data_IF_425357775245
#
_entry.id   IF_425357775245
#
_cell.length_a   1.000
_cell.length_b   1.000
_cell.length_c   1.000
_cell.angle_alpha   90.00
_cell.angle_beta   90.00
_cell.angle_gamma   90.00
#
_symmetry.space_group_name_H-M   'P 1'
#
loop_
_entity.id
_entity.type
_entity.pdbx_description
1 polymer ?
#
# COMPACT_ATOMS: atom_id res chain seq x y z
N UNK A 1 23.88 14.70 -1.35
CA UNK A 1 22.98 15.12 -0.02
C UNK A 1 22.35 13.74 0.25
N UNK A 2 23.31 12.76 1.12
CA UNK A 2 21.95 11.37 0.80
C UNK A 2 21.89 11.30 2.62
N UNK A 3 20.65 11.45 3.20
CA UNK A 3 20.08 11.01 4.04
C UNK A 3 19.09 11.53 4.54
N UNK A 4 17.33 11.18 4.56
CA UNK A 4 16.31 10.82 5.31
C UNK A 4 15.71 9.22 5.28
N UNK A 5 16.20 8.21 5.21
CA UNK A 5 15.17 7.56 4.43
C UNK A 5 14.81 6.64 5.98
N UNK A 6 16.01 6.33 6.83
CA UNK A 6 15.47 5.63 8.21
C UNK A 6 14.55 6.03 9.13
N UNK A 7 14.55 7.49 9.43
CA UNK A 7 12.96 7.76 10.51
C UNK A 7 12.07 7.17 10.11
N UNK A 8 11.64 7.68 8.69
CA UNK A 8 10.30 7.13 8.65
C UNK A 8 9.85 5.44 8.51
N UNK A 9 10.44 5.14 8.09
CA UNK A 9 10.76 3.31 8.38
C UNK A 9 10.74 2.55 9.92
N UNK A 10 11.20 3.34 10.59
CA UNK A 10 11.25 3.45 12.38
C UNK A 10 9.55 3.20 12.42
N UNK A 11 9.08 4.59 12.16
CA UNK A 11 7.76 5.46 12.90
C UNK A 11 6.64 4.08 12.06
N UNK A 12 7.05 4.19 10.97
CA UNK A 12 6.01 3.03 9.92
C UNK A 12 6.37 1.94 10.43
N UNK A 13 6.45 1.16 10.91
CA UNK A 13 7.12 -0.31 12.10
C UNK A 13 6.98 -0.17 13.56
N UNK A 14 6.91 1.00 14.37
CA UNK A 14 5.63 1.53 15.96
C UNK A 14 4.49 1.35 15.10
N UNK A 15 3.83 2.03 13.95
CA UNK A 15 2.50 2.32 13.52
C UNK A 15 1.65 1.04 13.34
N UNK A 16 2.97 0.09 12.99
CA UNK A 16 2.06 -0.94 12.26
C UNK A 16 2.15 -2.27 13.29
N UNK A 17 3.22 -2.07 14.66
CA UNK A 17 2.91 -3.21 15.83
C UNK A 17 1.97 -2.55 16.69
N UNK A 18 1.78 -1.38 16.97
CA UNK A 18 0.45 -0.86 17.86
C UNK A 18 -0.84 -1.49 16.93
N UNK A 19 -1.25 -1.52 15.62
CA UNK A 19 -2.10 -1.52 14.61
C UNK A 19 -2.49 -3.20 14.91
N UNK A 20 -1.08 -4.06 15.15
CA UNK A 20 -1.10 -5.49 15.69
C UNK A 20 -1.74 -5.73 17.25
N UNK A 21 -0.71 -4.85 17.74
CA UNK A 21 -1.79 -4.56 19.44
C UNK A 21 -2.91 -4.44 19.51
N UNK A 22 -3.41 -3.26 18.81
CA UNK A 22 -5.14 -2.92 18.62
C UNK A 22 -5.94 -3.94 18.35
N UNK A 23 -5.51 -4.82 17.29
CA UNK A 23 -6.49 -5.81 16.89
C UNK A 23 -6.71 -6.72 17.65
N UNK A 24 -5.45 -7.36 18.61
CA UNK A 24 -5.25 -7.81 19.85
C UNK A 24 -6.16 -7.98 21.20
N UNK A 25 -6.18 -6.25 21.19
CA UNK A 25 -7.25 -5.96 22.57
C UNK A 25 -8.73 -5.68 21.49
N UNK A 26 -8.80 -5.72 20.57
CA UNK A 26 -10.13 -5.09 20.22
C UNK A 26 -11.23 -6.26 20.23
N UNK A 27 -10.70 -7.66 20.26
CA UNK A 27 -10.89 -9.26 19.75
C UNK A 27 -11.06 -9.51 21.46
N UNK A 28 -10.41 -9.43 22.27
CA UNK A 28 -10.09 -10.15 23.58
C UNK A 28 -11.11 -9.63 24.34
N UNK A 29 -11.75 -11.24 25.10
CA UNK A 29 -12.71 -10.51 25.92
C UNK A 29 -14.17 -10.62 25.63
N UNK A 30 -14.30 -10.69 24.05
CA UNK A 30 -16.01 -10.94 23.79
C UNK A 30 -16.14 -12.70 23.58
N UNK A 31 -14.99 -13.80 23.68
CA UNK A 31 -15.66 -15.27 23.76
C UNK A 31 -14.76 -15.96 24.76
N UNK A 32 -15.07 -15.51 25.92
CA UNK A 32 -14.07 -16.16 27.16
C UNK A 32 -14.49 -17.83 26.90
N UNK A 33 -13.62 -18.93 26.81
CA UNK A 33 -14.35 -20.18 27.45
C UNK A 33 -13.56 -20.10 28.86
N UNK A 34 -15.00 -20.37 29.99
CA UNK A 34 -14.50 -20.12 31.31
C UNK A 34 -15.72 -21.84 31.75
N UNK A 35 -15.01 -22.33 32.71
CA UNK A 35 -15.15 -23.50 33.24
C UNK A 35 -14.69 -23.92 34.87
N UNK A 36 -15.36 -24.91 35.35
CA UNK A 36 -14.98 -25.35 36.35
C UNK A 36 -13.57 -26.45 35.53
N UNK A 37 -12.55 -26.49 36.61
CA UNK A 37 -10.93 -27.56 36.47
C UNK A 37 -10.82 -27.83 37.42
N UNK A 38 -10.30 -29.33 37.74
CA UNK A 38 -9.17 -29.58 39.06
C UNK A 38 -7.92 -29.41 38.59
N UNK A 39 -7.49 -28.20 38.98
CA UNK A 39 -5.99 -28.21 39.12
C UNK A 39 -5.36 -28.66 40.12
N UNK A 40 -4.12 -29.58 39.68
CA UNK A 40 -2.83 -30.10 40.58
C UNK A 40 -2.21 -28.95 41.04
N UNK A 41 -2.36 -29.01 42.21
CA UNK A 41 -0.98 -28.06 42.81
C UNK A 41 0.61 -28.19 42.47
N UNK A 42 1.36 -27.51 42.18
CA UNK A 42 2.80 -27.98 41.63
C UNK A 42 3.52 -28.44 43.02
N UNK A 43 3.31 -27.86 43.95
CA UNK A 43 4.20 -27.97 45.10
C UNK A 43 3.28 -29.33 46.05
N UNK A 44 2.29 -29.11 45.96
CA UNK A 44 1.42 -30.25 47.12
C UNK A 44 0.70 -31.52 46.09
N UNK A 45 1.24 -31.31 44.88
CA UNK A 45 0.55 -32.45 44.08
C UNK A 45 -0.80 -32.73 44.14
N UNK A 46 -1.91 -32.38 45.03
CA UNK A 46 -3.01 -32.11 45.32
C UNK A 46 -3.78 -31.61 44.17
N UNK A 47 -5.03 -31.99 44.07
CA UNK A 47 -6.00 -31.96 42.98
C UNK A 47 -6.62 -30.44 43.72
N UNK A 48 -7.14 -29.29 43.17
CA UNK A 48 -8.26 -28.70 43.90
C UNK A 48 -8.74 -27.98 42.82
N UNK A 49 -10.08 -27.43 43.66
CA UNK A 49 -11.15 -27.31 42.06
C UNK A 49 -11.63 -25.59 42.01
N UNK A 50 -11.15 -25.15 40.81
CA UNK A 50 -10.89 -23.43 40.37
C UNK A 50 -11.75 -23.51 38.87
N UNK A 51 -12.32 -22.71 39.00
CA UNK A 51 -13.25 -21.99 38.07
C UNK A 51 -11.70 -20.95 37.13
N UNK A 52 -11.72 -21.69 35.76
CA UNK A 52 -10.53 -21.15 34.96
C UNK A 52 -11.27 -20.47 33.93
N UNK A 53 -10.99 -19.08 33.51
CA UNK A 53 -11.18 -18.39 32.46
C UNK A 53 -9.78 -18.52 31.69
N UNK A 54 -10.21 -19.31 30.13
CA UNK A 54 -9.57 -18.57 28.65
C UNK A 54 -9.85 -17.84 27.80
N UNK A 55 -8.81 -16.72 27.52
CA UNK A 55 -9.02 -15.85 26.50
C UNK A 55 -8.38 -16.85 25.46
N UNK A 56 -9.39 -16.82 23.99
CA UNK A 56 -8.53 -17.82 23.38
C UNK A 56 -7.93 -16.65 22.18
N UNK A 57 -7.95 -15.31 22.30
CA UNK A 57 -7.44 -14.43 21.21
C UNK A 57 -6.13 -14.08 22.15
N UNK A 58 -5.84 -14.27 23.25
CA UNK A 58 -4.36 -13.82 24.03
C UNK A 58 -3.83 -14.36 24.33
N UNK A 59 -4.08 -16.30 24.48
CA UNK A 59 -4.01 -16.95 25.16
C UNK A 59 -3.40 -17.13 26.84
N UNK A 60 -4.21 -16.20 27.22
CA UNK A 60 -4.14 -15.85 28.73
C UNK A 60 -5.19 -16.68 29.74
N UNK A 61 -4.82 -17.34 30.19
CA UNK A 61 -5.36 -18.65 31.22
C UNK A 61 -5.23 -18.34 32.33
N UNK A 62 -5.97 -17.72 33.05
CA UNK A 62 -6.26 -17.41 34.25
C UNK A 62 -7.25 -18.27 35.33
N UNK A 63 -7.33 -18.61 36.92
CA UNK A 63 -7.80 -19.34 37.46
C UNK A 63 -8.31 -18.45 38.90
N UNK A 64 -9.70 -18.98 39.77
CA UNK A 64 -10.04 -18.46 40.91
C UNK A 64 -10.02 -19.22 41.25
N UNK A 65 -10.95 -19.28 42.72
CA UNK A 65 -11.61 -20.60 43.33
C UNK A 65 -12.80 -20.54 43.38
N UNK A 66 -13.58 -19.51 43.05
CA UNK A 66 -14.59 -19.87 42.76
C UNK A 66 -15.01 -19.04 41.54
N UNK A 67 -16.31 -19.00 41.01
CA UNK A 67 -17.01 -18.49 39.77
C UNK A 67 -17.21 -16.83 39.73
N UNK A 68 -17.90 -16.49 40.98
CA UNK A 68 -18.14 -15.23 41.56
C UNK A 68 -16.69 -14.96 42.00
N UNK A 69 -15.81 -15.15 42.48
CA UNK A 69 -14.97 -14.43 43.19
C UNK A 69 -14.40 -13.05 42.22
N UNK A 70 -13.73 -12.00 43.04
CA UNK A 70 -13.18 -11.18 41.96
C UNK A 70 -11.96 -11.15 41.60
N UNK A 71 -11.05 -11.97 42.58
CA UNK A 71 -9.79 -11.96 42.36
C UNK A 71 -9.37 -13.18 41.48
N UNK A 72 -8.66 -13.03 40.73
CA UNK A 72 -7.63 -13.97 40.36
C UNK A 72 -6.57 -14.94 41.26
N UNK A 73 -6.47 -16.27 41.23
CA UNK A 73 -5.91 -16.47 42.01
C UNK A 73 -4.70 -16.98 41.53
N UNK A 74 -4.43 -16.99 39.82
CA UNK A 74 -3.16 -17.17 39.52
C UNK A 74 -3.39 -17.59 37.76
N UNK A 75 -2.43 -18.06 36.95
CA UNK A 75 -2.20 -17.97 35.48
C UNK A 75 -1.44 -18.72 35.22
N UNK A 76 -2.09 -19.48 34.49
CA UNK A 76 -1.41 -20.62 33.40
C UNK A 76 -0.49 -20.33 32.07
N UNK A 77 0.62 -20.29 31.87
CA UNK A 77 1.20 -19.27 31.10
C UNK A 77 1.32 -20.64 29.86
N UNK A 78 1.46 -20.12 28.65
CA UNK A 78 1.58 -21.62 27.80
C UNK A 78 1.91 -20.41 26.44
N UNK A 79 2.73 -21.38 25.30
CA UNK A 79 2.88 -20.11 23.99
C UNK A 79 2.75 -21.05 22.98
N UNK A 80 3.38 -20.76 22.04
CA UNK A 80 3.29 -21.45 20.35
C UNK A 80 3.82 -22.54 20.42
N UNK A 81 5.03 -22.69 21.39
CA UNK A 81 5.45 -24.26 21.07
C UNK A 81 5.51 -24.86 22.45
N UNK A 82 4.09 -24.93 23.23
CA UNK A 82 3.99 -25.74 24.81
C UNK A 82 2.90 -26.72 23.97
N UNK A 83 3.33 -27.65 24.83
CA UNK A 83 2.91 -29.59 24.10
C UNK A 83 1.65 -29.48 25.44
N UNK A 84 0.38 -29.30 24.18
CA UNK A 84 -0.81 -29.02 24.92
C UNK A 84 -1.56 -30.69 24.71
N UNK A 85 -2.07 -31.36 25.08
CA UNK A 85 -2.50 -32.44 24.95
C UNK A 85 -3.48 -33.24 25.98
N UNK A 86 -4.28 -34.25 25.59
CA UNK A 86 -5.16 -34.70 26.22
C UNK A 86 -4.64 -36.06 26.39
N UNK A 87 -4.15 -36.13 28.38
CA UNK A 87 -3.05 -36.73 28.61
C UNK A 87 -4.12 -37.98 28.69
N UNK A 88 -3.03 -39.38 27.91
CA UNK A 88 -3.44 -40.57 27.83
C UNK A 88 -3.40 -41.98 28.92
N UNK A 89 -2.79 -40.92 30.40
CA UNK A 89 -2.55 -41.49 31.73
C UNK A 89 -3.55 -40.51 32.62
N UNK A 90 -4.48 -41.16 33.27
CA UNK A 90 -5.25 -40.94 34.15
C UNK A 90 -4.19 -40.19 35.60
N UNK A 91 -3.83 -39.32 35.50
CA UNK A 91 -3.20 -38.73 36.69
C UNK A 91 -4.05 -38.11 37.78
N UNK A 92 -5.51 -38.09 38.02
CA UNK A 92 -6.28 -38.01 39.15
C UNK A 92 -6.40 -39.55 39.58
N UNK A 93 -6.69 -40.81 38.82
CA UNK A 93 -6.33 -42.15 39.60
C UNK A 93 -7.16 -42.54 40.34
N UNK A 94 -8.19 -41.63 39.64
CA UNK A 94 -10.08 -42.56 40.03
C UNK A 94 -10.59 -42.90 37.89
N UNK A 95 -11.72 -44.02 38.52
CA UNK A 95 -11.59 -44.44 36.84
C UNK A 95 -13.00 -43.51 36.26
N UNK A 96 -12.99 -42.59 36.99
CA UNK A 96 -14.58 -41.66 36.41
C UNK A 96 -13.79 -40.34 35.55
N UNK A 97 -12.17 -40.60 35.83
CA UNK A 97 -11.56 -39.65 35.49
C UNK A 97 -10.64 -39.87 33.78
N UNK A 98 -11.07 -41.26 33.67
CA UNK A 98 -10.62 -41.61 32.14
C UNK A 98 -11.07 -40.70 31.20
N UNK A 99 -9.46 -40.32 30.46
CA UNK A 99 -10.27 -39.14 29.10
C UNK A 99 -10.53 -38.09 29.52
N UNK A 100 -10.78 -37.28 30.66
CA UNK A 100 -10.43 -36.11 31.07
C UNK A 100 -9.10 -35.30 31.43
N UNK A 101 -8.33 -36.45 31.60
CA UNK A 101 -7.09 -35.36 32.09
C UNK A 101 -6.24 -34.41 30.70
N UNK A 102 -6.05 -33.55 31.18
CA UNK A 102 -5.66 -32.26 30.01
C UNK A 102 -3.42 -32.01 30.81
N UNK A 103 -3.27 -32.14 30.05
CA UNK A 103 -1.69 -31.83 29.83
C UNK A 103 -1.42 -30.36 29.65
N UNK A 104 -0.72 -29.30 30.18
CA UNK A 104 0.26 -28.78 29.46
C UNK A 104 1.58 -27.99 29.72
N UNK A 105 2.78 -28.43 29.19
CA UNK A 105 4.29 -28.64 29.28
C UNK A 105 4.92 -27.08 28.44
N UNK A 106 5.37 -26.44 29.21
CA UNK A 106 5.96 -25.12 28.54
C UNK A 106 7.15 -25.56 28.03
N UNK A 107 7.91 -24.89 27.20
CA UNK A 107 9.32 -24.72 27.21
C UNK A 107 10.02 -24.18 28.03
N UNK A 108 9.54 -24.05 29.41
CA UNK A 108 10.31 -23.37 30.38
C UNK A 108 10.33 -24.43 31.50
N UNK A 109 9.99 -25.55 30.93
CA UNK A 109 9.75 -27.13 32.14
C UNK A 109 8.63 -26.92 33.07
N UNK A 110 7.77 -25.75 33.04
CA UNK A 110 6.51 -25.79 33.91
C UNK A 110 5.67 -26.60 33.23
N UNK A 111 4.94 -27.88 34.00
CA UNK A 111 3.95 -28.58 33.95
C UNK A 111 2.79 -28.38 34.65
N UNK A 112 1.92 -28.79 33.87
CA UNK A 112 0.18 -28.14 34.49
C UNK A 112 -0.47 -29.36 34.45
N UNK A 113 -0.92 -30.06 34.83
CA UNK A 113 -2.24 -31.20 34.95
C UNK A 113 -3.68 -30.32 35.53
N UNK A 114 -3.97 -30.96 34.58
CA UNK A 114 -5.82 -30.32 34.60
C UNK A 114 -7.20 -31.76 34.19
N UNK A 115 -7.61 -31.63 35.37
CA UNK A 115 -9.19 -32.62 34.91
C UNK A 115 -9.97 -32.07 34.83
N UNK A 116 -10.97 -32.62 33.61
CA UNK A 116 -12.38 -31.75 33.59
C UNK A 116 -13.41 -32.63 34.04
N UNK A 117 -14.81 -32.77 34.21
CA UNK A 117 -16.08 -33.52 34.74
C UNK A 117 -16.18 -34.69 33.53
N UNK A 118 -15.90 -34.45 32.26
CA UNK A 118 -15.98 -35.46 31.00
C UNK A 118 -14.85 -35.15 30.31
N UNK A 119 -14.88 -36.55 29.73
CA UNK A 119 -14.11 -36.83 28.27
C UNK A 119 -14.56 -35.37 27.48
N UNK A 120 -15.54 -35.10 27.29
CA UNK A 120 -16.20 -34.15 26.15
C UNK A 120 -15.52 -32.96 26.42
N UNK A 121 -15.91 -32.20 27.87
CA UNK A 121 -15.14 -31.35 28.18
C UNK A 121 -13.42 -31.23 28.11
N UNK A 122 -12.99 -31.88 28.87
CA UNK A 122 -11.31 -32.31 28.31
C UNK A 122 -10.99 -32.19 27.04
N UNK A 123 -11.84 -32.48 25.79
CA UNK A 123 -11.51 -32.67 24.56
C UNK A 123 -12.21 -30.89 24.26
N UNK A 124 -13.30 -30.80 24.73
CA UNK A 124 -13.14 -29.07 24.16
C UNK A 124 -11.85 -27.72 24.97
N UNK A 125 -11.39 -28.54 26.28
CA UNK A 125 -10.24 -27.33 26.79
C UNK A 125 -9.35 -27.62 25.74
N UNK A 126 -9.15 -28.86 25.36
CA UNK A 126 -7.44 -29.00 24.37
C UNK A 126 -7.86 -28.50 23.38
N UNK A 127 -8.92 -28.52 22.46
CA UNK A 127 -9.29 -27.70 21.03
C UNK A 127 -8.83 -26.43 21.08
N UNK A 128 -9.97 -25.90 22.21
CA UNK A 128 -9.50 -24.42 22.36
C UNK A 128 -8.31 -23.91 22.67
N UNK A 129 -7.41 -24.15 23.56
CA UNK A 129 -6.08 -24.13 23.81
C UNK A 129 -5.29 -23.94 22.82
N UNK A 130 -5.63 -24.99 21.31
CA UNK A 130 -4.80 -25.51 19.95
C UNK A 130 -4.99 -24.34 19.62
N UNK A 131 -6.43 -24.01 19.45
CA UNK A 131 -7.05 -22.79 18.90
C UNK A 131 -6.41 -21.19 19.14
N UNK A 132 -5.89 -21.05 20.33
CA UNK A 132 -5.07 -20.72 21.67
C UNK A 132 -3.63 -20.12 20.62
N UNK A 133 -3.19 -21.47 20.44
CA UNK A 133 -1.45 -21.46 20.28
C UNK A 133 -1.30 -21.29 18.77
N UNK A 134 -2.30 -21.34 18.08
CA UNK A 134 -2.52 -20.89 16.55
C UNK A 134 -2.82 -19.41 16.17
N UNK A 135 -3.23 -19.23 16.75
CA UNK A 135 -3.51 -17.42 17.34
C UNK A 135 -2.03 -17.21 17.84
N UNK A 136 -1.38 -17.24 18.69
CA UNK A 136 0.02 -16.77 19.41
C UNK A 136 0.93 -17.38 17.86
N UNK A 137 0.77 -18.23 17.49
CA UNK A 137 1.83 -18.40 16.38
C UNK A 137 1.88 -17.68 15.40
N UNK A 138 0.49 -17.34 14.83
CA UNK A 138 0.25 -16.26 13.32
C UNK A 138 0.32 -14.80 14.10
N UNK A 139 0.20 -14.30 15.21
CA UNK A 139 1.27 -13.26 15.88
C UNK A 139 2.75 -13.22 15.80
N UNK A 140 3.31 -14.51 16.41
CA UNK A 140 4.51 -14.53 16.26
C UNK A 140 5.25 -14.33 14.92
N UNK A 141 4.81 -15.03 14.19
CA UNK A 141 5.33 -15.06 12.69
C UNK A 141 5.16 -13.59 11.52
N UNK A 142 3.71 -12.75 12.20
CA UNK A 142 3.39 -11.69 11.75
C UNK A 142 4.41 -10.70 12.18
N UNK A 143 4.95 -10.58 13.46
CA UNK A 143 5.66 -10.06 13.78
C UNK A 143 7.45 -9.91 13.36
N UNK A 144 7.46 -10.87 13.57
CA UNK A 144 8.70 -11.52 13.10
C UNK A 144 8.97 -10.93 11.11
N UNK A 145 7.55 -10.75 10.92
CA UNK A 145 7.65 -10.74 9.09
C UNK A 145 7.61 -8.66 8.52
N UNK A 146 7.46 -8.17 9.84
CA UNK A 146 6.99 -7.00 9.76
C UNK A 146 8.33 -5.63 8.67
N UNK A 147 9.53 -6.57 7.99
CA UNK A 147 10.00 -5.99 7.31
C UNK A 147 9.92 -6.22 5.60
N UNK A 148 8.81 -6.97 5.16
CA UNK A 148 8.60 -7.18 3.67
C UNK A 148 6.98 -7.52 3.36
N UNK A 149 6.13 -7.97 4.29
CA UNK A 149 4.69 -8.35 3.41
C UNK A 149 3.64 -8.04 4.08
N UNK A 150 3.22 -6.72 4.80
CA UNK A 150 2.42 -6.39 6.05
C UNK A 150 0.52 -7.01 5.52
N UNK A 151 0.48 -6.86 4.77
CA UNK A 151 -0.81 -6.90 4.13
C UNK A 151 -2.01 -8.03 4.17
N UNK A 152 -0.95 -9.46 3.96
CA UNK A 152 -1.18 -10.50 3.34
C UNK A 152 -1.67 -11.17 5.19
N UNK A 153 -0.65 -10.87 6.24
CA UNK A 153 -0.14 -11.83 7.18
C UNK A 153 -1.35 -11.23 8.30
N UNK A 154 -1.54 -10.04 8.40
CA UNK A 154 -2.65 -9.78 8.99
C UNK A 154 -3.98 -10.23 8.82
N UNK A 155 -4.28 -9.99 7.83
CA UNK A 155 -5.35 -11.12 7.23
C UNK A 155 -5.38 -12.49 7.98
N UNK A 156 -4.31 -13.47 7.46
CA UNK A 156 -4.32 -14.63 8.45
C UNK A 156 -4.52 -14.73 9.96
N UNK A 157 -3.85 -13.11 10.39
CA UNK A 157 -4.53 -13.26 12.05
C UNK A 157 -5.78 -13.28 12.16
N UNK A 158 -6.33 -12.53 11.64
CA UNK A 158 -7.97 -11.93 11.85
C UNK A 158 -8.35 -13.79 11.60
N UNK A 159 -8.14 -14.39 11.09
CA UNK A 159 -8.76 -15.50 10.40
C UNK A 159 -8.99 -16.57 11.47
N UNK A 160 -7.81 -16.88 11.68
CA UNK A 160 -7.03 -17.66 13.25
C UNK A 160 -7.77 -17.14 14.35
N UNK A 161 -8.24 -16.12 14.42
CA UNK A 161 -8.64 -15.18 15.92
C UNK A 161 -9.84 -15.82 15.98
N UNK A 162 -10.77 -15.47 14.62
CA UNK A 162 -12.36 -15.87 14.31
C UNK A 162 -11.99 -17.26 14.41
N UNK A 163 -11.98 -18.02 13.84
CA UNK A 163 -11.52 -19.37 14.13
C UNK A 163 -11.11 -19.87 15.46
N UNK A 164 -10.48 -19.43 16.40
CA UNK A 164 -10.17 -19.16 17.55
C UNK A 164 -11.20 -19.29 19.03
N UNK A 165 -11.98 -18.11 18.34
CA UNK A 165 -13.31 -17.60 18.89
C UNK A 165 -14.17 -18.53 18.75
N UNK A 166 -14.26 -19.30 17.24
CA UNK A 166 -15.44 -20.05 17.30
C UNK A 166 -15.65 -21.30 17.97
N UNK A 167 -14.05 -21.77 17.95
CA UNK A 167 -13.93 -23.10 18.59
C UNK A 167 -14.53 -22.92 20.25
N UNK A 168 -14.08 -21.25 21.18
CA UNK A 168 -14.23 -21.33 22.62
C UNK A 168 -16.28 -21.28 22.30
N UNK A 169 -16.78 -20.86 21.74
CA UNK A 169 -18.07 -21.21 21.51
C UNK A 169 -18.59 -21.98 21.43
N UNK A 170 -18.10 -23.17 20.73
CA UNK A 170 -18.57 -24.61 20.57
C UNK A 170 -18.27 -25.34 21.97
N UNK A 171 -16.95 -25.38 22.31
CA UNK A 171 -16.51 -25.68 23.59
C UNK A 171 -17.53 -25.80 25.29
N UNK A 172 -18.06 -23.89 25.25
CA UNK A 172 -18.60 -23.82 26.11
C UNK A 172 -19.82 -24.53 26.05
N UNK A 173 -20.42 -24.66 24.99
CA UNK A 173 -21.83 -25.75 25.03
C UNK A 173 -21.40 -27.03 25.62
N UNK A 174 -20.28 -27.67 25.34
CA UNK A 174 -19.50 -28.81 25.84
C UNK A 174 -19.13 -28.44 27.36
N UNK A 175 -18.80 -27.74 27.93
CA UNK A 175 -18.25 -27.37 28.95
C UNK A 175 -19.74 -27.31 30.07
N UNK A 176 -20.81 -26.53 29.96
CA UNK A 176 -22.24 -27.05 30.39
C UNK A 176 -22.96 -27.74 30.37
N UNK A 177 -22.84 -28.42 29.24
CA UNK A 177 -23.34 -29.82 29.41
C UNK A 177 -22.51 -30.78 30.38
N UNK A 178 -21.45 -30.72 30.51
CA UNK A 178 -20.35 -31.67 31.45
C UNK A 178 -21.37 -31.23 33.05
N UNK A 179 -21.33 -29.82 33.33
CA UNK A 179 -21.53 -29.32 34.04
C UNK A 179 -23.01 -29.45 34.64
N UNK A 180 -23.95 -29.73 33.72
CA UNK A 180 -25.47 -30.41 34.19
C UNK A 180 -25.57 -31.72 34.41
N UNK A 181 -24.43 -32.56 34.18
CA UNK A 181 -24.18 -33.68 34.51
C UNK A 181 -23.43 -34.08 35.99
N UNK A 182 -22.76 -32.88 36.30
CA UNK A 182 -22.08 -32.81 37.89
C UNK A 182 -23.47 -32.22 39.07
N UNK A 183 -23.90 -31.66 37.94
CA UNK A 183 -25.69 -31.14 39.04
C UNK A 183 -26.22 -32.49 39.56
N UNK A 184 -26.27 -33.31 38.33
CA UNK A 184 -27.39 -34.27 38.47
C UNK A 184 -27.01 -35.49 39.51
N UNK A 185 -25.49 -35.74 39.20
CA UNK A 185 -24.93 -36.54 40.21
C UNK A 185 -24.34 -36.37 41.25
N UNK A 186 -24.64 -34.59 41.86
CA UNK A 186 -24.63 -34.45 42.95
C UNK A 186 -26.52 -34.80 44.07
N UNK A 187 -27.27 -34.55 43.19
CA UNK A 187 -28.67 -34.30 43.89
C UNK A 187 -29.04 -35.92 44.11
N UNK A 188 -28.43 -36.73 42.66
CA UNK A 188 -28.93 -38.03 43.35
C UNK A 188 -28.55 -39.02 44.43
N UNK A 189 -27.81 -38.48 45.46
CA UNK A 189 -27.38 -39.13 46.79
C UNK A 189 -27.91 -38.83 47.87
N UNK A 190 -29.35 -38.33 48.10
CA UNK A 190 -29.61 -37.88 48.89
C UNK A 190 -30.86 -38.56 49.44
N UNK A 191 -31.82 -39.57 48.67
CA UNK A 191 -33.13 -40.34 49.12
C UNK A 191 -32.49 -41.72 49.20
N UNK A 192 -31.81 -42.53 50.26
CA UNK A 192 -32.01 -43.50 50.43
C UNK A 192 -32.09 -44.12 52.26
N UNK A 193 -32.87 -43.35 52.75
CA UNK A 193 -33.07 -44.19 54.35
C UNK A 193 -34.52 -44.72 54.54
N UNK A 194 -34.93 -45.42 54.60
CA UNK A 194 -36.22 -45.98 55.39
C UNK A 194 -36.22 -46.06 56.83
N UNK A 195 -36.92 -45.88 57.84
CA UNK A 195 -37.24 -46.99 58.81
C UNK A 195 -38.60 -47.67 58.83
N UNK A 196 -38.88 -48.89 59.23
CA UNK A 196 -40.23 -49.66 59.20
C UNK A 196 -40.30 -49.07 60.69
N UNK A 197 -42.09 -49.25 60.79
CA UNK A 197 -42.90 -48.97 62.07
C UNK A 197 -44.26 -49.03 61.84
N UNK A 198 -44.69 -50.18 62.46
CA UNK A 198 -45.86 -51.03 62.20
C UNK A 198 -47.29 -49.63 62.69
N UNK A 199 -47.99 -49.23 61.93
CA UNK A 199 -49.08 -48.12 61.59
C UNK A 199 -49.92 -48.62 61.91
N UNK A 200 -51.17 -48.17 62.01
CA UNK A 200 -52.68 -48.63 61.96
C UNK A 200 -53.43 -48.05 60.83
N UNK A 201 -53.88 -49.31 60.44
CA UNK A 201 -54.18 -49.55 58.72
C UNK A 201 -55.56 -48.29 59.02
N UNK A 202 -56.12 -48.15 59.92
CA UNK A 202 -56.86 -46.82 59.44
C UNK A 202 -56.74 -45.58 59.51
N UNK A 203 -55.54 -45.26 60.16
CA UNK A 203 -54.25 -44.19 60.24
C UNK A 203 -53.82 -43.83 58.41
N UNK A 204 -53.19 -44.98 58.56
CA UNK A 204 -52.75 -45.94 56.74
C UNK A 204 -53.49 -44.82 55.53
N UNK A 205 -54.48 -45.46 56.23
CA UNK A 205 -55.17 -45.26 54.71
C UNK A 205 -55.55 -43.56 54.27
N UNK A 206 -56.20 -43.07 55.56
CA UNK A 206 -56.51 -41.85 55.71
C UNK A 206 -54.93 -40.83 55.58
N UNK A 207 -53.75 -41.20 56.03
CA UNK A 207 -52.52 -40.24 55.99
C UNK A 207 -52.45 -40.70 54.35
N UNK A 208 -52.83 -41.71 54.05
CA UNK A 208 -52.60 -42.38 52.16
C UNK A 208 -53.34 -41.47 51.44
N UNK A 209 -54.66 -41.29 52.01
CA UNK A 209 -55.72 -40.44 50.82
C UNK A 209 -54.90 -38.90 51.35
N UNK A 210 -54.78 -38.27 52.14
CA UNK A 210 -53.79 -36.91 52.79
C UNK A 210 -52.50 -36.68 51.81
N UNK A 211 -51.81 -37.51 51.65
CA UNK A 211 -50.79 -37.38 51.05
C UNK A 211 -50.73 -37.55 49.68
N UNK A 212 -51.88 -38.17 49.18
CA UNK A 212 -52.03 -38.16 47.98
C UNK A 212 -53.05 -36.85 47.46
N UNK A 213 -53.93 -36.37 48.33
CA UNK A 213 -54.34 -35.42 47.62
C UNK A 213 -53.40 -34.02 47.64
N UNK A 214 -52.28 -33.85 48.69
CA UNK A 214 -50.52 -33.01 48.33
C UNK A 214 -50.38 -33.83 47.62
N UNK A 215 -49.89 -34.77 47.35
CA UNK A 215 -49.68 -34.90 45.81
C UNK A 215 -50.19 -34.38 44.64
N UNK A 216 -51.39 -34.28 44.62
CA UNK A 216 -51.89 -34.08 43.49
C UNK A 216 -52.22 -32.24 43.67
N UNK A 217 -52.21 -31.80 44.36
CA UNK A 217 -52.20 -29.98 44.52
C UNK A 217 -50.37 -29.49 44.24
N UNK A 218 -49.82 -30.64 44.75
CA UNK A 218 -48.15 -30.16 43.79
C UNK A 218 -48.55 -30.51 43.00
N UNK A 219 -48.26 -31.64 42.21
CA UNK A 219 -48.25 -32.01 40.67
C UNK A 219 -49.42 -30.77 39.71
N UNK A 220 -50.71 -30.06 40.42
CA UNK A 220 -51.29 -29.37 39.92
C UNK A 220 -50.44 -27.74 40.03
N UNK A 221 -49.94 -27.66 40.90
CA UNK A 221 -48.67 -26.43 40.89
C UNK A 221 -47.31 -26.78 40.00
N UNK A 222 -46.83 -27.85 39.48
CA UNK A 222 -46.04 -27.93 38.85
C UNK A 222 -46.19 -27.77 37.46
N UNK A 223 -47.45 -28.32 36.78
CA UNK A 223 -48.04 -28.06 35.67
C UNK A 223 -48.36 -26.69 35.60
N UNK A 224 -49.17 -25.99 36.01
CA UNK A 224 -49.11 -24.44 35.77
C UNK A 224 -47.59 -23.82 35.92
N UNK A 225 -46.74 -23.76 36.64
CA UNK A 225 -45.14 -23.37 36.33
C UNK A 225 -44.71 -23.77 34.88
N UNK A 226 -44.96 -25.30 35.05
CA UNK A 226 -44.53 -25.56 33.29
C UNK A 226 -45.23 -24.70 32.48
N UNK A 227 -46.73 -24.67 32.44
CA UNK A 227 -47.05 -23.86 31.75
C UNK A 227 -46.68 -22.43 31.50
N UNK A 228 -46.47 -21.88 32.58
CA UNK A 228 -46.10 -20.44 32.85
C UNK A 228 -44.74 -20.51 31.63
N UNK A 229 -43.77 -21.38 32.30
CA UNK A 229 -42.26 -21.37 31.42
C UNK A 229 -42.28 -22.12 29.87
N UNK A 230 -43.48 -22.61 29.72
CA UNK A 230 -43.64 -22.85 27.98
C UNK A 230 -43.73 -21.82 27.73
N UNK A 231 -44.97 -20.87 28.02
CA UNK A 231 -45.51 -19.82 27.57
C UNK A 231 -44.18 -18.71 27.34
N UNK A 232 -43.70 -18.51 28.73
CA UNK A 232 -42.08 -17.58 28.05
C UNK A 232 -41.18 -18.16 27.30
N UNK A 233 -40.76 -19.72 26.99
CA UNK A 233 -39.91 -19.98 25.76
C UNK A 233 -40.69 -19.90 24.64
N UNK A 234 -42.30 -19.62 24.03
CA UNK A 234 -43.10 -19.51 23.09
C UNK A 234 -42.56 -17.87 22.61
N UNK A 235 -42.61 -17.16 23.44
CA UNK A 235 -42.51 -15.95 23.39
C UNK A 235 -41.01 -15.43 22.51
N UNK A 236 -40.24 -16.45 23.48
CA UNK A 236 -38.36 -15.58 23.33
C UNK A 236 -38.51 -16.24 21.98
N UNK A 237 -39.19 -17.76 21.50
CA UNK A 237 -38.79 -18.46 20.23
C UNK A 237 -39.64 -17.08 19.01
N UNK A 238 -40.20 -16.47 19.05
CA UNK A 238 -40.96 -15.45 18.48
C UNK A 238 -39.94 -14.22 18.29
N UNK A 239 -39.41 -13.86 19.65
CA UNK A 239 -38.59 -12.72 19.23
C UNK A 239 -37.56 -13.27 18.23
N UNK A 240 -37.08 -14.24 18.78
CA UNK A 240 -35.75 -14.82 18.09
C UNK A 240 -35.79 -15.06 16.73
N UNK A 241 -37.35 -15.50 16.24
CA UNK A 241 -37.87 -15.66 14.70
C UNK A 241 -37.29 -14.02 13.85
N UNK A 242 -38.19 -13.32 14.90
CA UNK A 242 -38.25 -12.04 14.35
C UNK A 242 -36.91 -11.86 14.23
N UNK A 243 -36.13 -11.57 15.01
CA UNK A 243 -34.72 -11.17 15.22
C UNK A 243 -34.01 -11.72 13.92
N UNK A 244 -34.37 -13.12 13.83
CA UNK A 244 -33.80 -13.56 12.55
C UNK A 244 -34.68 -13.12 10.81
N UNK A 245 -35.30 -12.90 10.86
CA UNK A 245 -36.38 -12.27 10.07
C UNK A 245 -35.45 -11.30 9.87
N UNK A 246 -35.33 -10.27 10.60
CA UNK A 246 -34.85 -9.03 9.77
C UNK A 246 -33.01 -9.01 9.85
N UNK A 247 -32.64 -9.71 10.06
CA UNK A 247 -31.04 -9.95 10.20
C UNK A 247 -31.28 -10.69 8.68
N UNK A 248 -32.04 -11.77 8.01
CA UNK A 248 -31.92 -11.85 7.10
C UNK A 248 -32.24 -10.69 6.12
N UNK A 249 -33.87 -10.29 6.30
CA UNK A 249 -33.92 -8.94 5.29
C UNK A 249 -32.73 -7.98 5.20
N UNK A 250 -32.18 -7.59 6.32
CA UNK A 250 -30.85 -7.10 5.99
C UNK A 250 -29.91 -7.33 5.52
N UNK A 251 -29.19 -8.83 5.45
CA UNK A 251 -28.25 -9.40 5.00
C UNK A 251 -28.28 -9.29 3.26
N UNK A 252 -30.13 -9.64 3.20
CA UNK A 252 -30.51 -9.50 1.62
C UNK A 252 -29.96 -8.13 0.88
N UNK A 253 -30.40 -6.99 1.41
CA UNK A 253 -30.25 -5.73 1.05
C UNK A 253 -28.93 -5.54 1.08
N UNK A 254 -27.97 -5.71 2.01
CA UNK A 254 -26.76 -5.64 1.99
C UNK A 254 -26.36 -5.76 0.65
N UNK A 255 -26.11 -7.51 0.44
CA UNK A 255 -25.77 -8.13 -0.72
C UNK A 255 -26.40 -7.65 -1.88
N UNK A 256 -27.67 -7.22 -2.37
CA UNK A 256 -27.94 -6.15 -3.21
C UNK A 256 -27.63 -4.95 -3.71
N UNK A 257 -27.01 -4.25 -2.51
CA UNK A 257 -26.27 -3.33 -2.68
C UNK A 257 -24.84 -3.10 -2.89
N UNK A 258 -24.25 -4.17 -2.39
CA UNK A 258 -22.73 -4.98 -2.92
C UNK A 258 -22.60 -5.09 -4.30
N UNK A 259 -23.48 -5.99 -4.69
CA UNK A 259 -23.62 -6.41 -6.49
C UNK A 259 -23.85 -4.64 -7.06
N UNK A 260 -24.28 -4.05 -6.99
CA UNK A 260 -24.67 -2.36 -7.55
C UNK A 260 -23.27 -1.98 -7.12
N UNK A 261 -22.89 -2.33 -6.34
CA UNK A 261 -21.57 -1.39 -6.40
C UNK A 261 -20.55 -2.10 -6.63
N UNK A 262 -20.14 -3.32 -7.16
CA UNK A 262 -19.67 -3.84 -8.11
C UNK A 262 -19.62 -3.39 -9.22
N UNK A 263 -20.68 -3.82 -10.15
CA UNK A 263 -21.04 -3.26 -11.15
C UNK A 263 -20.84 -2.30 -11.68
N UNK A 264 -20.90 -1.01 -10.27
CA UNK A 264 -20.30 0.53 -10.69
C UNK A 264 -19.31 0.56 -11.06
N UNK A 265 -18.31 -0.07 -9.60
CA UNK A 265 -16.71 -0.51 -10.04
C UNK A 265 -16.10 -1.11 -11.23
N UNK A 266 -16.93 -1.71 -12.04
CA UNK A 266 -16.40 -2.48 -12.85
C UNK A 266 -16.75 -1.75 -14.12
N UNK A 267 -17.69 -0.86 -14.57
CA UNK A 267 -18.07 0.36 -15.10
C UNK A 267 -17.08 1.43 -14.93
N UNK A 268 -16.81 1.99 -14.29
CA UNK A 268 -16.11 2.86 -13.50
C UNK A 268 -14.54 2.51 -14.21
N UNK A 269 -14.11 1.29 -13.91
CA UNK A 269 -12.40 0.82 -14.41
C UNK A 269 -12.63 0.75 -16.07
N UNK A 270 -13.75 0.30 -16.46
CA UNK A 270 -13.58 -0.09 -18.22
C UNK A 270 -13.25 1.57 -18.42
N UNK A 271 -14.15 2.49 -17.80
CA UNK A 271 -13.94 4.07 -18.58
C UNK A 271 -13.06 4.29 -18.29
N UNK A 272 -12.31 4.57 -17.55
CA UNK A 272 -10.68 4.99 -16.93
C UNK A 272 -9.80 4.37 -18.07
N UNK A 273 -10.20 2.63 -18.06
CA UNK A 273 -9.00 2.56 -19.19
C UNK A 273 -9.65 2.44 -20.99
N UNK A 274 -10.60 2.86 -21.28
CA UNK A 274 -10.77 3.68 -22.49
C UNK A 274 -10.15 5.04 -22.67
N UNK A 275 -10.30 5.84 -21.36
CA UNK A 275 -9.81 7.56 -21.38
C UNK A 275 -8.19 6.61 -21.40
N UNK A 276 -7.79 6.21 -20.67
CA UNK A 276 -6.04 5.63 -20.54
C UNK A 276 -5.78 5.71 -21.71
N UNK A 277 -6.18 4.81 -22.57
CA UNK A 277 -5.81 4.08 -24.02
C UNK A 277 -6.22 5.29 -24.82
N UNK A 278 -6.78 6.35 -24.83
CA UNK A 278 -7.55 7.53 -25.88
C UNK A 278 -6.30 8.55 -25.26
N UNK A 279 -5.51 8.68 -24.05
CA UNK A 279 -4.78 10.17 -24.06
C UNK A 279 -3.59 9.10 -24.34
N UNK A 280 -2.87 7.92 -24.31
CA UNK A 280 -2.00 7.00 -24.74
C UNK A 280 -1.92 7.09 -26.07
N UNK A 281 -3.01 6.79 -26.88
CA UNK A 281 -2.85 7.42 -28.44
C UNK A 281 -2.47 8.91 -29.04
N UNK A 282 -2.96 9.76 -28.11
CA UNK A 282 -2.96 11.28 -28.37
C UNK A 282 -1.51 11.68 -27.92
N UNK A 283 -1.14 11.04 -26.66
CA UNK A 283 0.45 11.16 -26.93
C UNK A 283 1.49 10.90 -27.40
N UNK A 284 1.25 9.82 -27.77
CA UNK A 284 2.19 9.25 -29.11
C UNK A 284 1.83 10.06 -30.65
N UNK A 285 0.87 10.44 -30.53
CA UNK A 285 0.58 11.27 -32.01
C UNK A 285 1.67 12.79 -31.64
N UNK A 286 1.15 13.38 -30.83
CA UNK A 286 1.82 14.45 -30.10
C UNK A 286 3.37 14.54 -29.95
N UNK A 287 4.20 13.06 -29.44
CA UNK A 287 5.55 13.30 -29.90
C UNK A 287 6.49 12.81 -31.07
N UNK A 288 5.08 12.28 -32.11
CA UNK A 288 5.82 11.60 -33.62
C UNK A 288 5.64 13.29 -33.90
N UNK A 289 4.79 13.89 -33.64
CA UNK A 289 4.29 15.26 -34.07
C UNK A 289 6.13 16.19 -33.67
N UNK A 290 6.49 15.71 -32.57
CA UNK A 290 7.64 16.54 -31.83
C UNK A 290 8.86 16.35 -32.70
N UNK A 291 8.80 14.94 -32.37
CA UNK A 291 9.80 14.31 -33.42
C UNK A 291 10.00 14.65 -34.92
N UNK A 292 8.99 15.01 -35.16
CA UNK A 292 8.75 15.76 -36.95
C UNK A 292 9.46 17.10 -36.95
N UNK A 293 9.25 17.75 -36.01
CA UNK A 293 9.08 19.52 -35.81
C UNK A 293 10.73 19.04 -35.71
N UNK A 294 11.13 18.60 -35.04
CA UNK A 294 12.67 18.45 -34.93
C UNK A 294 13.42 17.96 -35.77
N UNK A 295 13.13 17.20 -36.66
CA UNK A 295 13.81 16.88 -37.87
C UNK A 295 13.52 18.75 -38.91
N UNK A 296 12.48 18.78 -38.84
CA UNK A 296 12.24 20.42 -39.69
C UNK A 296 13.05 21.70 -39.16
N UNK A 297 13.49 21.98 -37.41
CA UNK A 297 14.43 22.56 -36.83
C UNK A 297 15.87 22.56 -37.29
N UNK A 298 16.26 20.80 -37.73
CA UNK A 298 17.70 20.52 -38.22
C UNK A 298 17.83 20.81 -39.01
N UNK A 299 17.06 20.78 -40.07
CA UNK A 299 17.57 20.82 -41.63
C UNK A 299 17.03 22.65 -41.96
N UNK A 300 16.39 23.26 -41.36
CA UNK A 300 16.20 24.93 -41.09
C UNK A 300 17.98 25.20 -40.65
N UNK A 301 18.55 24.91 -39.78
CA UNK A 301 19.98 25.13 -39.21
C UNK A 301 20.41 24.70 -40.07
N UNK A 302 20.88 23.65 -41.07
CA UNK A 302 22.01 23.43 -41.74
C UNK A 302 21.65 24.62 -42.81
N UNK A 303 20.16 24.62 -43.61
CA UNK A 303 20.46 26.13 -44.31
C UNK A 303 20.57 26.97 -44.36
N UNK A 304 20.65 27.66 -43.00
CA UNK A 304 20.72 28.78 -42.82
C UNK A 304 22.24 28.59 -42.40
N UNK A 305 23.00 27.34 -41.99
CA UNK A 305 24.94 27.55 -42.06
C UNK A 305 24.48 28.00 -43.22
N UNK A 306 24.61 27.29 -44.13
CA UNK A 306 25.13 26.65 -45.40
C UNK A 306 24.94 28.36 -46.15
N UNK A 307 23.90 29.10 -45.85
CA UNK A 307 23.56 30.51 -46.37
C UNK A 307 24.55 31.48 -45.86
N UNK A 308 24.65 31.23 -44.67
CA UNK A 308 25.64 32.28 -43.79
C UNK A 308 27.01 31.74 -44.64
N UNK A 309 27.56 30.55 -44.72
CA UNK A 309 29.19 30.31 -45.14
C UNK A 309 28.83 31.55 -46.81
N UNK A 310 28.17 30.84 -47.66
CA UNK A 310 28.10 31.39 -48.44
C UNK A 310 28.09 32.76 -48.87
N UNK A 311 27.07 33.53 -47.82
CA UNK A 311 27.18 35.12 -48.02
C UNK A 311 28.65 35.17 -47.29
N UNK A 312 29.25 34.76 -46.27
CA UNK A 312 30.63 35.35 -45.84
C UNK A 312 31.40 34.79 -47.44
N UNK A 313 31.78 33.93 -48.01
CA UNK A 313 32.13 33.76 -49.76
C UNK A 313 32.07 34.78 -50.44
N UNK A 314 30.91 35.21 -50.95
CA UNK A 314 30.86 36.09 -51.39
C UNK A 314 31.33 37.48 -51.15
N UNK A 315 31.07 37.91 -49.63
CA UNK A 315 31.31 39.13 -49.29
C UNK A 315 33.01 39.11 -49.65
N UNK A 316 33.75 38.18 -49.02
CA UNK A 316 35.08 38.07 -49.07
C UNK A 316 36.26 38.39 -50.84
N UNK A 317 35.04 37.53 -51.68
CA UNK A 317 34.84 37.44 -53.19
C UNK A 317 34.60 39.44 -53.51
N UNK A 318 34.29 40.11 -52.54
CA UNK A 318 33.14 41.35 -53.00
C UNK A 318 34.57 42.19 -52.64
N UNK A 319 35.25 41.97 -51.55
CA UNK A 319 36.28 42.68 -51.21
C UNK A 319 37.55 42.78 -52.06
N UNK A 320 38.00 41.32 -52.79
CA UNK A 320 38.73 41.21 -53.57
C UNK A 320 38.57 42.03 -54.86
N UNK A 321 37.31 42.07 -55.56
CA UNK A 321 36.98 42.32 -56.58
C UNK A 321 37.25 43.99 -56.21
N UNK A 322 36.56 44.30 -55.24
CA UNK A 322 37.03 46.21 -54.61
C UNK A 322 38.28 46.62 -54.98
N UNK A 323 39.05 45.57 -54.22
CA UNK A 323 40.71 46.26 -54.03
C UNK A 323 41.35 46.10 -55.75
N UNK A 324 40.79 45.09 -56.53
CA UNK A 324 41.16 45.17 -57.72
C UNK A 324 40.37 46.06 -58.53
N UNK A 325 39.19 46.84 -58.29
CA UNK A 325 39.08 47.85 -59.40
C UNK A 325 39.78 48.93 -58.81
N UNK A 326 39.76 49.43 -57.45
CA UNK A 326 40.47 50.60 -57.02
C UNK A 326 42.36 50.77 -57.44
N UNK A 327 43.13 49.03 -57.88
CA UNK A 327 44.07 49.50 -58.35
C UNK A 327 44.27 49.18 -59.99
N UNK A 328 43.49 48.91 -60.25
CA UNK A 328 43.11 48.96 -62.06
C UNK A 328 42.88 50.49 -62.31
N UNK A 329 41.66 51.37 -62.02
CA UNK A 329 41.59 52.79 -61.27
C UNK A 329 42.79 53.35 -61.21
N UNK A 330 43.72 53.21 -60.50
CA UNK A 330 44.79 53.72 -60.18
C UNK A 330 46.04 53.64 -61.26
N UNK A 331 46.05 52.50 -62.40
CA UNK A 331 46.68 52.26 -63.42
C UNK A 331 46.18 52.82 -64.09
N UNK A 332 44.78 53.24 -65.07
CA UNK A 332 44.50 53.94 -65.50
C UNK A 332 44.63 55.28 -65.52
N UNK A 333 44.85 56.16 -63.99
CA UNK A 333 44.89 57.39 -64.20
C UNK A 333 46.53 57.71 -64.31
N UNK A 334 47.30 56.68 -64.32
CA UNK A 334 48.83 57.12 -64.13
C UNK A 334 49.11 56.36 -65.96
N UNK A 335 48.27 55.74 -66.58
CA UNK A 335 48.04 56.05 -67.95
C UNK A 335 47.14 57.15 -68.60
N UNK A 336 46.90 57.83 -68.05
CA UNK A 336 45.81 59.10 -68.53
C UNK A 336 47.28 60.11 -68.37
N UNK A 337 47.49 59.96 -67.22
CA UNK A 337 48.43 61.39 -67.13
C UNK A 337 49.75 61.29 -67.61
N UNK A 338 50.22 60.10 -67.51
CA UNK A 338 51.35 59.57 -69.34
C UNK A 338 51.01 60.17 -70.12
N UNK A 339 49.98 60.35 -70.74
CA UNK A 339 49.66 60.79 -72.36
C UNK A 339 49.31 61.83 -72.10
N UNK A 340 48.83 62.97 -71.41
CA UNK A 340 48.67 64.29 -70.82
C UNK A 340 50.29 64.49 -71.18
N UNK A 341 50.90 64.10 -70.38
CA UNK A 341 52.40 64.67 -70.21
C UNK A 341 53.21 64.46 -72.13
N UNK A 342 52.79 63.53 -72.60
CA UNK A 342 53.69 63.21 -73.78
C UNK A 342 52.60 64.16 -74.53
N UNK A 343 51.71 64.64 -74.75
CA UNK A 343 51.07 65.43 -75.64
C UNK A 343 51.39 66.87 -75.49
N UNK A 344 51.32 67.50 -73.68
CA UNK A 344 52.46 68.56 -73.55
C UNK A 344 53.10 68.82 -74.24
N UNK A 345 54.28 67.76 -74.08
CA UNK A 345 55.60 67.89 -74.80
C UNK A 345 55.27 67.88 -76.17
N UNK A 346 54.70 66.86 -76.70
CA UNK A 346 54.47 67.18 -78.11
C UNK A 346 53.83 68.71 -78.30
N UNK A 347 53.05 69.06 -77.75
CA UNK A 347 52.76 70.90 -78.49
C UNK A 347 53.56 71.91 -78.01
N UNK A 348 54.74 71.41 -77.10
CA UNK A 348 55.89 72.20 -76.42
C UNK A 348 56.39 72.30 -77.51
N UNK A 349 57.02 71.40 -78.38
CA UNK A 349 58.16 70.42 -79.31
C UNK A 349 57.37 71.37 -80.80
N UNK A 350 56.29 71.61 -80.83
CA UNK A 350 54.94 71.55 -82.02
C UNK A 350 55.48 73.65 -82.15
N UNK A 351 54.70 73.91 -80.76
CA UNK A 351 55.13 75.51 -80.32
C UNK A 351 56.88 76.06 -80.61
N UNK A 352 57.59 75.12 -80.27
CA UNK A 352 58.87 75.82 -80.85
C UNK A 352 59.63 75.68 -81.80
N UNK A 353 58.49 74.68 -82.71
CA UNK A 353 59.56 74.64 -84.03
C UNK A 353 58.65 75.57 -85.32
N UNK A 354 57.33 75.86 -84.79
CA UNK A 354 56.20 76.76 -85.20
C UNK A 354 57.28 78.40 -85.08
N UNK A 355 57.70 78.59 -83.68
CA UNK A 355 58.37 79.85 -83.39
C UNK A 355 59.83 79.63 -83.97
N UNK A 356 60.43 78.67 -83.99
CA UNK A 356 61.89 78.62 -85.45
C UNK A 356 61.44 78.75 -86.43
N UNK A 357 60.51 78.59 -87.28
CA UNK A 357 59.85 78.41 -88.75
C UNK A 357 59.67 80.25 -88.50
N UNK A 358 58.56 80.13 -87.77
CA UNK A 358 58.72 81.86 -88.03
C UNK A 358 60.19 83.08 -87.62
N UNK A 359 60.80 82.59 -87.16
CA UNK A 359 62.25 82.87 -86.96
C UNK A 359 62.84 83.61 -88.21
N UNK A 360 63.02 81.83 -89.01
CA UNK A 360 63.66 81.69 -90.02
C UNK A 360 62.93 82.45 -91.26
N UNK A 361 61.39 82.52 -91.54
CA UNK A 361 60.93 83.18 -92.35
C UNK A 361 61.04 84.95 -92.33
N UNK A 362 61.17 85.52 -91.04
CA UNK A 362 61.53 86.88 -90.86
C UNK A 362 62.94 86.88 -91.18
N UNK A 363 63.72 86.02 -91.25
CA UNK A 363 65.08 86.25 -91.47
C UNK A 363 65.28 86.23 -92.86
N UNK A 364 64.72 85.88 -93.90
CA UNK A 364 64.17 84.91 -95.28
C UNK A 364 64.04 86.56 -95.57
N UNK A 365 62.67 86.97 -94.84
CA UNK A 365 61.93 88.10 -95.78
C UNK A 365 63.23 89.32 -95.21
N UNK A 366 64.24 89.59 -94.50
CA UNK A 366 65.08 90.53 -94.21
C UNK A 366 66.47 90.03 -95.07
N UNK A 367 66.74 89.38 -95.62
CA UNK A 367 67.89 88.80 -96.38
C UNK A 367 67.03 89.10 -97.84
N UNK A 368 66.09 88.78 -97.91
CA UNK A 368 65.08 89.21 -99.39
C UNK A 368 65.34 90.80 -99.88
N UNK A 369 64.40 91.35 -98.48
CA UNK A 369 65.14 93.27 -98.70
C UNK A 369 66.26 93.57 -98.73
N UNK A 370 67.30 93.01 -98.49
CA UNK A 370 69.16 93.06 -98.08
C UNK A 370 68.86 92.94 -99.82
N UNK A 371 68.79 91.65 -100.76
CA UNK A 371 68.99 91.55 -102.07
C UNK A 371 68.71 92.90 -102.93
N UNK A 372 66.73 92.92 -102.56
CA UNK A 372 66.39 93.78 -103.52
C UNK A 372 67.20 95.11 -103.30
N UNK A 373 67.30 95.50 -102.33
CA UNK A 373 68.42 96.88 -101.91
C UNK A 373 69.76 96.78 -102.49
N UNK A 374 70.35 95.79 -102.39
CA UNK A 374 71.58 95.27 -103.24
C UNK A 374 70.91 95.50 -105.09
N UNK A 375 69.92 94.74 -105.63
CA UNK A 375 69.55 94.67 -106.93
C UNK A 375 69.77 96.11 -107.25
N UNK A 376 68.54 97.04 -106.29
CA UNK A 376 68.52 98.85 -107.04
C UNK A 376 69.75 99.00 -106.61
N UNK A 377 70.74 98.96 -106.05
CA UNK A 377 72.07 99.68 -106.27
C UNK A 377 72.85 99.22 -107.49
N UNK A 378 72.56 97.71 -107.89
CA UNK A 378 73.12 97.55 -109.53
C UNK A 378 72.29 98.07 -110.49
N UNK A 379 71.32 98.16 -110.29
CA UNK A 379 70.48 98.96 -111.75
C UNK A 379 70.84 100.27 -111.52
N UNK A 380 71.21 100.90 -110.28
CA UNK A 380 71.51 102.46 -110.13
C UNK A 380 73.22 102.83 -110.42
N UNK A 381 74.05 101.60 -110.59
CA UNK A 381 75.27 101.81 -111.51
C UNK A 381 75.52 101.06 -112.79
N UNK A 382 74.34 101.27 -113.23
CA UNK A 382 73.99 100.86 -114.88
C UNK A 382 73.42 101.80 -115.37
N UNK A 383 73.22 103.17 -114.80
CA UNK A 383 72.39 104.41 -115.40
C UNK A 383 73.54 105.11 -115.03
#
# INVERSE_FOLDING_TARGET
>A
MASNGASARVEDTENSLEKIKRQLASASGRNLLQGPLLKRSETLRKWNDRWVILDPTTGKMEYKIRRNEPNIKGTIVFDANSTIALSPVNFHGLPKYDGCCIYIGTPQKKDYFLCAETPGAAKAWVSTLHASQLVLRAHKEAVNSLSGSGSSQLGTVATVVAAANSTALEATKEIEAAMKISLRNALGSVLNKSPDGQIDNTTIMKETLRVKDEELQNLARELRARESTIKALVEKLSETAEAAQAAASAAHTMDEQRRVAYAEMERLKENYEKQLESTTVKLRESEEKAVAIRKEIEQLIKQRDSAVQEAYLWRTELAKARDHAVISQAAVVRAEEKVRLTDAEAEARIKEAEQRASAALHEKQELLKYVNALQAQLQRSMT
#
